data_IF_709183945065
#
_entry.id   IF_709183945065
#
_cell.length_a   1.000
_cell.length_b   1.000
_cell.length_c   1.000
_cell.angle_alpha   90.00
_cell.angle_beta   90.00
_cell.angle_gamma   90.00
#
_symmetry.space_group_name_H-M   'P 1'
#
loop_
_entity.id
_entity.type
_entity.pdbx_description
1 polymer ?
#
# COMPACT_ATOMS: atom_id res chain seq x y z
N UNK A 1 3.59 -41.91 -20.99
CA UNK A 1 3.95 -41.23 -19.93
C UNK A 1 4.20 -39.60 -20.48
N UNK A 2 4.79 -39.42 -21.82
CA UNK A 2 5.43 -37.70 -22.07
C UNK A 2 3.81 -36.71 -22.87
N UNK A 3 2.94 -37.57 -23.01
CA UNK A 3 1.43 -37.14 -22.60
C UNK A 3 0.56 -36.37 -21.13
N UNK A 4 1.21 -37.08 -20.50
CA UNK A 4 0.70 -36.77 -18.91
C UNK A 4 1.60 -35.46 -18.96
N UNK A 5 2.72 -36.16 -18.96
CA UNK A 5 3.82 -34.67 -18.55
C UNK A 5 3.45 -33.11 -19.50
N UNK A 6 3.28 -33.48 -20.66
CA UNK A 6 2.81 -31.98 -21.85
C UNK A 6 1.31 -31.43 -20.47
N UNK A 7 0.58 -32.79 -20.15
CA UNK A 7 -0.49 -31.66 -19.67
C UNK A 7 -0.20 -31.31 -18.58
N UNK A 8 0.46 -31.84 -17.49
CA UNK A 8 1.10 -30.88 -16.47
C UNK A 8 2.33 -29.76 -16.99
N UNK A 9 2.92 -29.69 -17.48
CA UNK A 9 3.40 -28.83 -17.80
C UNK A 9 2.89 -27.59 -18.40
N UNK A 10 2.12 -27.88 -19.30
CA UNK A 10 1.11 -27.05 -20.04
C UNK A 10 0.04 -26.22 -18.79
N UNK A 11 -0.52 -27.31 -17.78
CA UNK A 11 -1.06 -26.47 -16.60
C UNK A 11 -0.38 -25.95 -15.52
N UNK A 12 0.97 -26.22 -15.62
CA UNK A 12 2.18 -25.32 -14.81
C UNK A 12 2.12 -23.82 -15.26
N UNK A 13 2.39 -23.97 -16.81
CA UNK A 13 2.86 -22.60 -17.61
C UNK A 13 1.29 -21.66 -17.47
N UNK A 14 0.29 -22.27 -17.66
CA UNK A 14 -0.93 -21.08 -17.86
C UNK A 14 -1.47 -20.88 -16.03
N UNK A 15 -0.71 -21.72 -15.27
CA UNK A 15 -0.85 -21.30 -13.43
C UNK A 15 0.15 -20.04 -13.52
N UNK A 16 1.19 -20.21 -14.01
CA UNK A 16 2.05 -19.33 -13.93
C UNK A 16 2.47 -18.12 -14.80
N UNK A 17 1.11 -18.56 -16.27
CA UNK A 17 0.90 -17.09 -16.69
C UNK A 17 -0.29 -16.19 -15.79
N UNK A 18 -1.24 -16.74 -15.56
CA UNK A 18 -2.16 -15.26 -14.49
C UNK A 18 -1.21 -15.51 -13.61
N UNK A 19 -1.10 -15.68 -12.80
CA UNK A 19 -0.15 -15.28 -11.50
C UNK A 19 0.42 -14.15 -12.21
N UNK A 20 1.87 -13.95 -13.18
CA UNK A 20 2.20 -13.05 -13.45
C UNK A 20 1.14 -12.07 -14.00
N UNK A 21 0.11 -12.28 -14.52
CA UNK A 21 -0.99 -11.29 -15.26
C UNK A 21 -1.50 -10.21 -14.05
N UNK A 22 -1.91 -11.23 -12.74
CA UNK A 22 -2.73 -10.76 -11.48
C UNK A 22 -1.60 -9.64 -11.41
N UNK A 23 -0.49 -10.47 -10.73
CA UNK A 23 0.53 -9.23 -10.20
C UNK A 23 1.40 -8.00 -11.26
N UNK A 24 1.05 -8.07 -12.44
CA UNK A 24 1.36 -7.37 -13.15
C UNK A 24 0.01 -5.79 -13.28
N UNK A 25 -1.59 -6.64 -13.01
CA UNK A 25 -2.57 -5.81 -12.89
C UNK A 25 -3.00 -4.77 -11.58
N UNK A 26 -2.91 -5.70 -10.65
CA UNK A 26 -2.32 -5.23 -9.35
C UNK A 26 -0.94 -4.31 -9.08
N UNK A 27 -0.07 -4.07 -9.71
CA UNK A 27 1.09 -3.03 -9.83
C UNK A 27 0.21 -2.05 -10.76
N UNK A 28 -0.37 -2.06 -11.45
CA UNK A 28 -0.74 -1.27 -12.62
C UNK A 28 -2.04 -0.14 -11.86
N UNK A 29 -3.07 -1.30 -11.42
CA UNK A 29 -3.81 -0.64 -10.07
C UNK A 29 -3.16 0.40 -9.44
N UNK A 30 -2.46 0.00 -8.65
CA UNK A 30 -2.15 0.27 -7.16
C UNK A 30 -1.25 1.40 -7.75
N UNK A 31 -0.40 2.08 -9.00
CA UNK A 31 -0.15 3.09 -9.47
C UNK A 31 -1.09 4.03 -9.86
N UNK A 32 -2.17 3.80 -10.57
CA UNK A 32 -3.30 4.67 -10.87
C UNK A 32 -4.14 5.15 -9.57
N UNK A 33 -4.14 4.31 -8.64
CA UNK A 33 -4.57 4.69 -7.22
C UNK A 33 -4.10 5.56 -6.77
N UNK A 34 -2.62 5.85 -6.21
CA UNK A 34 -1.54 6.56 -5.91
C UNK A 34 -1.82 8.08 -6.88
N UNK A 35 -1.42 7.90 -8.09
CA UNK A 35 -1.95 9.20 -8.92
C UNK A 35 -2.82 9.45 -8.76
N UNK A 36 -4.49 8.93 -8.59
CA UNK A 36 -5.45 9.54 -8.33
C UNK A 36 -5.62 10.51 -7.11
N UNK A 37 -5.45 9.86 -6.09
CA UNK A 37 -5.35 9.81 -4.52
C UNK A 37 -4.66 11.45 -4.17
N UNK A 38 -3.57 11.55 -5.26
CA UNK A 38 -2.55 12.61 -5.10
C UNK A 38 -3.96 13.60 -6.22
N UNK A 39 -4.38 13.55 -6.86
CA UNK A 39 -4.50 14.87 -7.39
C UNK A 39 -6.00 15.35 -7.00
N UNK A 40 -7.01 14.09 -5.49
CA UNK A 40 -7.69 14.19 -5.13
C UNK A 40 -7.29 15.35 -3.74
N UNK A 41 -6.33 15.26 -3.13
CA UNK A 41 -5.31 15.89 -2.25
C UNK A 41 -5.20 17.22 -2.31
N UNK A 42 -5.04 17.37 -4.06
CA UNK A 42 -5.51 18.92 -4.25
C UNK A 42 -6.54 19.68 -3.85
N UNK A 43 -7.59 18.79 -3.85
CA UNK A 43 -8.91 19.43 -3.47
C UNK A 43 -9.40 19.24 -2.17
N UNK A 44 -8.62 19.08 -1.25
CA UNK A 44 -9.25 18.22 0.15
C UNK A 44 -9.71 19.20 1.32
N UNK A 45 -8.41 20.13 1.04
CA UNK A 45 -8.72 21.44 2.33
C UNK A 45 -10.04 22.02 1.89
N UNK A 46 -10.47 22.34 0.50
CA UNK A 46 -11.68 23.05 -0.09
C UNK A 46 -12.74 22.13 0.43
N UNK A 47 -12.35 21.24 0.37
CA UNK A 47 -13.60 20.28 0.10
C UNK A 47 -14.06 19.95 1.74
N UNK A 48 -13.05 19.78 2.79
CA UNK A 48 -13.18 20.03 4.39
C UNK A 48 -14.00 21.21 4.39
N UNK A 49 -13.70 22.10 4.15
CA UNK A 49 -14.13 23.56 4.27
C UNK A 49 -16.02 23.79 3.61
N UNK A 50 -16.20 22.99 2.94
CA UNK A 50 -17.54 22.75 1.86
C UNK A 50 -18.33 22.01 2.76
N UNK A 51 -17.74 20.84 3.33
CA UNK A 51 -18.64 19.75 3.92
C UNK A 51 -19.35 20.42 5.02
N UNK A 52 -19.41 21.59 6.05
CA UNK A 52 -20.12 22.21 6.82
C UNK A 52 -21.14 22.57 6.25
N UNK A 53 -21.45 23.17 5.10
CA UNK A 53 -22.86 23.64 4.54
C UNK A 53 -23.59 22.71 3.40
N UNK A 54 -22.71 21.71 2.28
CA UNK A 54 -22.56 21.00 1.55
C UNK A 54 -23.15 19.47 1.22
N UNK A 55 -23.92 19.48 1.94
CA UNK A 55 -24.53 17.96 1.79
C UNK A 55 -23.85 17.09 0.94
N UNK A 56 -23.95 17.34 -0.24
CA UNK A 56 -22.94 16.81 -1.10
C UNK A 56 -21.55 16.45 -0.96
N UNK A 57 -21.18 17.53 -0.81
CA UNK A 57 -19.64 17.12 -0.60
C UNK A 57 -19.46 16.45 0.60
N UNK A 58 -20.03 16.56 2.22
CA UNK A 58 -20.05 15.74 2.91
C UNK A 58 -20.16 14.34 2.71
N UNK A 59 -21.18 14.09 1.63
CA UNK A 59 -21.08 12.52 1.17
C UNK A 59 -19.98 12.57 0.32
N UNK A 60 -19.50 13.01 -0.27
CA UNK A 60 -18.61 12.57 -1.57
C UNK A 60 -17.06 12.41 -0.32
N UNK A 61 -16.36 13.32 0.61
CA UNK A 61 -15.44 13.20 1.57
C UNK A 61 -16.09 11.70 2.46
N UNK A 62 -17.54 11.20 2.48
CA UNK A 62 -17.32 10.15 3.53
C UNK A 62 -17.17 8.87 2.94
N UNK A 63 -17.29 8.94 1.04
CA UNK A 63 -16.98 7.83 0.24
C UNK A 63 -15.76 7.69 0.09
N UNK A 64 -15.10 8.61 0.13
CA UNK A 64 -12.97 9.08 0.20
C UNK A 64 -12.73 8.25 1.19
N UNK A 65 -13.16 8.68 2.46
CA UNK A 65 -12.50 8.53 3.71
C UNK A 65 -12.83 6.83 3.84
N UNK A 66 -14.19 6.14 3.68
CA UNK A 66 -14.23 5.27 3.32
C UNK A 66 -13.12 4.05 2.60
N UNK A 67 -12.97 4.74 1.48
CA UNK A 67 -11.88 4.29 0.79
C UNK A 67 -10.66 4.25 1.21
N UNK A 68 -10.06 5.16 2.15
CA UNK A 68 -9.33 4.89 2.60
C UNK A 68 -8.84 4.40 3.32
N UNK A 69 -9.94 4.39 4.40
CA UNK A 69 -9.82 3.03 5.49
C UNK A 69 -9.74 1.44 5.04
N UNK A 70 -10.20 1.41 3.33
CA UNK A 70 -10.40 -0.29 2.79
C UNK A 70 -8.67 -0.01 2.70
N UNK A 71 -8.02 0.77 1.87
CA UNK A 71 -7.04 0.79 1.55
C UNK A 71 -5.77 0.88 2.76
N UNK A 72 -5.87 1.06 3.45
CA UNK A 72 -5.14 0.84 4.83
C UNK A 72 -5.33 -0.33 5.74
N UNK A 73 -6.22 -1.07 5.41
CA UNK A 73 -6.57 -2.28 5.72
C UNK A 73 -5.69 -3.61 4.85
N UNK A 74 -5.73 -3.10 3.38
CA UNK A 74 -5.00 -3.85 2.34
C UNK A 74 -3.41 -3.73 2.77
N UNK A 75 -2.75 -2.46 3.02
CA UNK A 75 -1.61 -2.25 3.09
C UNK A 75 -0.94 -3.24 4.53
N UNK A 76 -1.94 -2.63 5.51
CA UNK A 76 -1.52 -3.34 7.04
C UNK A 76 -1.53 -4.89 6.74
N UNK A 77 -2.26 -5.72 5.83
CA UNK A 77 -2.60 -7.18 5.84
C UNK A 77 -0.70 -6.86 4.85
N UNK A 78 -0.60 -6.35 3.83
CA UNK A 78 0.74 -7.11 3.07
C UNK A 78 1.48 -6.75 3.99
N UNK A 79 2.09 -5.78 5.23
CA UNK A 79 2.73 -5.34 5.89
C UNK A 79 3.28 -6.61 6.55
N UNK A 80 1.30 -7.29 7.36
CA UNK A 80 1.73 -8.42 8.10
C UNK A 80 1.87 -9.40 7.86
N UNK A 81 2.09 -9.59 6.11
CA UNK A 81 1.73 -10.66 5.51
C UNK A 81 3.52 -10.59 4.93
N UNK A 82 4.30 -10.08 4.89
CA UNK A 82 5.59 -9.66 4.78
C UNK A 82 5.80 -9.55 2.67
N UNK A 83 4.61 -9.26 2.70
CA UNK A 83 4.44 -8.85 1.11
C UNK A 83 5.08 -7.17 0.64
N UNK A 84 5.08 -6.26 1.70
CA UNK A 84 5.92 -5.35 1.65
C UNK A 84 6.57 -4.97 2.66
N UNK A 85 7.46 -3.87 3.15
CA UNK A 85 8.36 -3.59 4.48
C UNK A 85 7.23 -2.68 4.62
N UNK A 86 7.13 -2.24 5.79
CA UNK A 86 7.14 -0.95 6.41
C UNK A 86 8.64 -0.06 6.11
N UNK A 87 8.20 1.31 5.62
CA UNK A 87 8.93 2.42 5.82
C UNK A 87 9.23 2.96 7.26
N UNK A 88 10.71 2.68 7.78
CA UNK A 88 10.74 3.55 8.82
C UNK A 88 10.73 2.39 10.07
N UNK A 89 12.36 1.95 10.23
CA UNK A 89 12.62 1.46 11.69
C UNK A 89 13.82 0.84 11.24
N UNK A 90 15.09 1.44 11.44
CA UNK A 90 16.58 0.76 11.45
C UNK A 90 16.34 0.23 12.74
N UNK A 91 15.77 -1.56 12.44
CA UNK A 91 15.99 -2.30 13.62
C UNK A 91 16.85 -3.26 13.61
N UNK A 92 17.98 -2.54 13.86
CA UNK A 92 19.50 -3.50 13.92
C UNK A 92 19.04 -4.76 15.58
N UNK A 93 18.51 -5.65 15.34
CA UNK A 93 17.36 -6.45 15.75
C UNK A 93 17.27 -7.84 15.60
N UNK A 94 17.76 -9.24 16.37
CA UNK A 94 17.56 -10.15 16.04
C UNK A 94 16.10 -10.86 15.43
N UNK A 95 15.79 -11.00 14.28
CA UNK A 95 14.48 -11.84 13.86
C UNK A 95 14.25 -13.25 14.08
N UNK A 96 14.58 -13.08 15.20
CA UNK A 96 14.02 -14.63 15.86
C UNK A 96 13.35 -15.13 16.66
N UNK A 97 11.60 -14.67 16.17
CA UNK A 97 10.74 -15.08 17.16
C UNK A 97 10.52 -16.56 17.21
N UNK A 98 11.33 -17.61 17.44
CA UNK A 98 11.06 -19.11 17.42
C UNK A 98 9.64 -19.12 17.88
N UNK A 99 9.33 -19.99 17.06
CA UNK A 99 8.03 -20.96 16.90
C UNK A 99 8.41 -21.95 18.34
N UNK A 100 7.65 -22.07 19.51
CA UNK A 100 8.27 -23.37 19.94
C UNK A 100 7.26 -24.47 19.66
N UNK A 101 7.36 -25.07 18.81
CA UNK A 101 7.16 -26.54 18.29
C UNK A 101 8.30 -27.37 18.41
N UNK A 102 8.54 -27.95 19.47
CA UNK A 102 9.43 -29.08 19.56
C UNK A 102 9.51 -30.21 18.20
N UNK A 103 10.73 -30.74 18.13
CA UNK A 103 11.12 -31.63 17.08
C UNK A 103 10.52 -32.74 16.85
N UNK A 104 9.50 -33.29 15.65
CA UNK A 104 9.35 -34.39 15.36
C UNK A 104 10.16 -35.20 13.77
N UNK A 105 11.12 -35.68 13.80
CA UNK A 105 12.24 -35.46 12.85
C UNK A 105 11.64 -36.14 11.10
N UNK A 106 10.67 -36.48 10.54
CA UNK A 106 10.45 -36.76 9.65
C UNK A 106 9.09 -36.13 8.63
N UNK A 107 8.83 -35.03 8.90
CA UNK A 107 8.04 -34.37 7.66
C UNK A 107 8.37 -32.82 7.69
N UNK A 108 9.48 -32.42 7.98
CA UNK A 108 9.73 -31.10 8.09
C UNK A 108 10.43 -30.79 6.37
N UNK A 109 9.54 -30.96 5.02
CA UNK A 109 9.93 -30.83 3.60
C UNK A 109 9.97 -28.84 4.36
N UNK A 110 10.79 -28.64 4.37
CA UNK A 110 11.54 -27.44 4.07
C UNK A 110 10.75 -25.84 4.55
N UNK A 111 11.07 -25.32 5.18
CA UNK A 111 11.09 -23.51 5.78
C UNK A 111 10.09 -23.01 6.03
N UNK A 112 9.91 -22.10 7.21
CA UNK A 112 8.59 -21.32 7.71
C UNK A 112 8.45 -20.23 6.35
N UNK A 113 9.89 -20.03 5.83
CA UNK A 113 9.89 -19.24 4.25
C UNK A 113 8.88 -20.01 3.30
N UNK A 114 8.20 -19.29 2.45
CA UNK A 114 7.90 -19.28 0.84
C UNK A 114 6.94 -19.95 0.63
N UNK A 115 6.07 -20.50 1.00
CA UNK A 115 4.50 -20.44 -0.06
C UNK A 115 3.70 -19.24 0.51
N UNK A 116 3.90 -17.98 0.27
CA UNK A 116 3.43 -16.91 0.16
C UNK A 116 2.10 -17.43 -0.57
N UNK A 117 1.19 -17.34 0.21
CA UNK A 117 -0.45 -18.53 -0.78
C UNK A 117 -0.72 -17.69 -1.95
N UNK A 118 -0.74 -18.43 -3.02
CA UNK A 118 -1.44 -17.68 -3.86
C UNK A 118 -2.61 -17.22 -3.99
N UNK A 119 -3.47 -17.50 -2.96
CA UNK A 119 -4.83 -17.09 -2.96
C UNK A 119 -5.00 -15.94 -2.34
N UNK A 120 -3.97 -16.14 -1.32
CA UNK A 120 -3.77 -14.81 -0.34
C UNK A 120 -3.94 -13.40 -1.36
N UNK A 121 -2.75 -13.69 -2.22
CA UNK A 121 -1.88 -13.12 -3.62
C UNK A 121 -3.07 -12.30 -4.18
N UNK A 122 -3.64 -13.30 -4.86
CA UNK A 122 -4.97 -13.10 -5.68
C UNK A 122 -5.64 -12.63 -4.80
N UNK A 123 -6.43 -12.75 -3.46
CA UNK A 123 -7.19 -11.92 -2.78
C UNK A 123 -6.61 -10.14 -2.72
N UNK A 124 -5.47 -10.29 -2.49
CA UNK A 124 -5.34 -8.93 -2.42
C UNK A 124 -5.45 -8.37 -3.54
N UNK A 125 -4.98 -8.84 -4.76
CA UNK A 125 -5.19 -8.29 -6.31
C UNK A 125 -6.66 -7.69 -6.69
N UNK A 126 -7.22 -8.64 -5.94
CA UNK A 126 -8.74 -8.17 -6.12
C UNK A 126 -9.59 -6.97 -5.16
N UNK A 127 -8.66 -7.29 -4.28
CA UNK A 127 -9.13 -5.75 -3.31
C UNK A 127 -8.38 -5.01 -3.68
N UNK A 128 -7.64 -4.48 -4.05
CA UNK A 128 -6.68 -3.47 -4.97
C UNK A 128 -7.48 -2.96 -6.21
N UNK A 129 -8.04 -4.22 -7.14
CA UNK A 129 -8.65 -3.46 -8.12
C UNK A 129 -10.12 -3.10 -7.86
N UNK A 130 -10.98 -3.55 -6.61
CA UNK A 130 -12.26 -3.49 -6.36
C UNK A 130 -11.84 -1.82 -5.78
N UNK A 131 -10.83 -1.34 -4.82
CA UNK A 131 -10.66 -0.14 -4.22
C UNK A 131 -10.52 1.03 -5.52
N UNK A 132 -9.85 0.55 -7.12
CA UNK A 132 -9.71 1.55 -8.36
C UNK A 132 -11.13 1.65 -8.64
N UNK A 133 -11.71 0.99 -8.88
CA UNK A 133 -12.79 1.00 -9.20
C UNK A 133 -14.13 2.01 -8.54
N UNK A 134 -14.08 1.96 -7.29
CA UNK A 134 -14.71 2.94 -6.14
C UNK A 134 -14.04 3.90 -6.67
N UNK A 135 -12.88 4.54 -6.76
CA UNK A 135 -12.12 5.37 -6.38
C UNK A 135 -12.25 6.16 -7.75
N UNK A 136 -12.31 5.82 -9.38
CA UNK A 136 -12.87 6.22 -10.26
C UNK A 136 -13.90 6.60 -10.48
N UNK A 137 -15.19 6.50 -9.46
CA UNK A 137 -16.44 6.97 -9.50
C UNK A 137 -16.51 7.85 -8.29
N UNK A 138 -15.53 8.07 -6.96
CA UNK A 138 -15.48 9.23 -6.39
C UNK A 138 -14.64 10.33 -7.07
N UNK A 139 -13.35 9.98 -8.14
CA UNK A 139 -12.85 11.27 -8.99
C UNK A 139 -14.18 11.83 -9.89
N UNK A 140 -14.53 10.60 -10.58
CA UNK A 140 -16.19 11.10 -11.43
C UNK A 140 -16.95 12.47 -10.89
N UNK A 141 -17.19 11.57 -9.29
CA UNK A 141 -18.27 13.05 -8.67
C UNK A 141 -17.50 14.34 -8.53
N UNK A 142 -16.06 14.08 -7.88
CA UNK A 142 -15.12 15.38 -7.89
C UNK A 142 -15.58 16.65 -8.92
N UNK A 143 -15.43 16.15 -9.99
CA UNK A 143 -15.85 17.01 -10.97
C UNK A 143 -17.09 17.88 -11.01
N UNK A 144 -18.13 17.47 -10.43
CA UNK A 144 -19.48 18.16 -10.15
C UNK A 144 -19.28 18.51 -9.17
N UNK A 145 -18.21 18.96 -8.16
CA UNK A 145 -18.36 19.34 -7.13
C UNK A 145 -17.97 20.93 -6.87
N UNK A 146 -17.51 21.22 -8.23
CA UNK A 146 -16.39 22.73 -8.28
C UNK A 146 -15.64 22.78 -7.53
N UNK A 147 -14.83 21.99 -6.89
CA UNK A 147 -13.49 22.68 -5.67
C UNK A 147 -12.56 23.49 -6.66
N UNK A 148 -12.03 24.29 -5.46
CA UNK A 148 -10.57 24.93 -5.77
C UNK A 148 -9.30 23.66 -5.53
N UNK A 149 -8.21 23.77 -6.46
CA UNK A 149 -7.39 22.76 -6.46
C UNK A 149 -6.38 24.00 -5.89
N UNK A 150 -5.84 23.25 -4.91
CA UNK A 150 -4.25 23.75 -3.91
C UNK A 150 -2.91 23.63 -5.07
N UNK A 151 -3.03 25.20 -5.54
CA UNK A 151 -1.89 24.87 -6.34
C UNK A 151 -0.25 24.29 -5.63
N UNK A 152 0.17 24.02 -6.09
CA UNK A 152 1.62 22.72 -5.50
C UNK A 152 2.17 23.52 -6.31
N UNK A 153 3.21 24.90 -5.70
CA UNK A 153 4.32 25.17 -6.32
C UNK A 153 5.53 24.14 -6.02
N UNK A 154 6.47 23.71 -6.93
CA UNK A 154 7.27 22.08 -6.36
C UNK A 154 7.82 23.05 -5.22
N UNK A 155 7.99 22.17 -4.39
CA UNK A 155 8.18 22.92 -2.95
C UNK A 155 9.98 22.94 -3.17
N UNK A 156 10.68 24.09 -2.64
CA UNK A 156 12.13 24.16 -2.74
C UNK A 156 12.48 23.67 -1.53
N UNK A 157 12.87 22.66 -1.29
CA UNK A 157 13.43 22.29 0.27
C UNK A 157 13.97 22.95 0.66
N UNK A 158 13.72 24.08 1.64
CA UNK A 158 14.17 24.61 2.53
C UNK A 158 14.99 23.77 3.55
N UNK A 159 16.09 24.08 3.35
CA UNK A 159 17.24 23.31 4.22
C UNK A 159 17.62 23.89 5.46
N UNK A 160 17.00 22.90 6.84
CA UNK A 160 17.48 23.29 8.09
C UNK A 160 18.40 24.58 8.15
N UNK A 161 18.06 25.74 8.96
CA UNK A 161 19.26 26.17 9.54
C UNK A 161 20.36 25.76 10.62
N UNK A 162 21.66 25.84 10.26
CA UNK A 162 22.87 25.21 11.36
C UNK A 162 22.36 25.80 12.41
N UNK A 163 22.62 24.51 13.51
CA UNK A 163 22.10 24.72 14.79
C UNK A 163 23.87 25.16 15.23
N UNK A 164 24.27 26.42 15.40
CA UNK A 164 25.27 26.84 15.91
C UNK A 164 25.27 26.43 17.74
N UNK A 165 26.40 25.09 17.62
CA UNK A 165 26.61 25.06 19.01
C UNK A 165 27.53 25.66 19.39
N UNK A 166 27.33 26.86 20.50
CA UNK A 166 28.69 27.42 21.69
C UNK A 166 28.80 26.38 22.59
N UNK A 167 30.06 25.65 22.51
CA UNK A 167 30.33 25.52 23.91
C UNK A 167 31.09 26.18 24.39
N UNK A 168 30.79 27.11 25.46
CA UNK A 168 31.66 27.76 26.44
C UNK A 168 32.08 27.02 27.69
N UNK A 169 33.48 26.70 27.37
CA UNK A 169 34.06 26.50 28.26
C UNK A 169 34.39 26.86 29.43
N UNK A 170 34.15 26.87 30.88
CA UNK A 170 34.13 27.43 32.03
C UNK A 170 35.01 26.53 32.44
N UNK A 171 36.20 26.87 32.74
CA UNK A 171 37.30 27.06 33.08
C UNK A 171 37.01 26.42 35.09
N UNK A 172 37.68 25.24 35.47
CA UNK A 172 37.98 24.53 36.90
C UNK A 172 39.11 25.61 37.60
N UNK A 173 38.42 26.51 38.93
CA UNK A 173 39.28 27.02 39.29
C UNK A 173 39.01 26.34 40.62
#
# INVERSE_FOLDING_TARGET
MDAILSKVIDGLSTLAQEELRLLRGAKEHVKKLSDTLALIKLVLDDAEQKQVKEKNVRDWLRKLKALAHEAEDIIDECIAWGIISAEGEHDDGPKNQACYCLPSPSSCFRSPFRFRDIGFRRDISMRVQNSMERLEEIDREKNRLKFRERNVRPDVVAQPPPTTSLIDELEVV
#
